data_IF_770014312045
#
_entry.id   IF_770014312045
#
_cell.length_a   1.000
_cell.length_b   1.000
_cell.length_c   1.000
_cell.angle_alpha   90.00
_cell.angle_beta   90.00
_cell.angle_gamma   90.00
#
_symmetry.space_group_name_H-M   'P 1'
#
loop_
_entity.id
_entity.type
_entity.pdbx_description
1 polymer ?
#
# COMPACT_ATOMS: atom_id res chain seq x y z
N UNK A 1 13.00 5.76 29.48
CA UNK A 1 12.60 4.40 28.70
C UNK A 1 12.36 5.03 26.95
N UNK A 2 12.77 4.22 25.99
CA UNK A 2 12.17 3.97 25.08
C UNK A 2 10.99 3.43 24.51
N UNK A 3 10.26 3.52 23.84
CA UNK A 3 8.89 2.53 23.96
C UNK A 3 9.31 1.18 22.96
N UNK A 4 8.52 0.02 23.45
CA UNK A 4 9.16 -0.93 22.56
C UNK A 4 8.85 -0.99 21.17
N UNK A 5 9.67 -1.17 20.52
CA UNK A 5 9.37 -1.09 18.72
C UNK A 5 8.48 -2.06 18.39
N UNK A 6 7.60 -2.97 18.89
CA UNK A 6 6.37 -3.67 18.78
C UNK A 6 4.65 -2.57 19.45
N UNK A 7 3.94 -2.72 18.87
CA UNK A 7 2.80 -2.34 19.36
C UNK A 7 1.85 -3.03 20.30
N UNK A 8 1.88 -4.48 19.83
CA UNK A 8 0.91 -5.12 20.65
C UNK A 8 1.78 -6.01 21.68
N UNK A 9 0.94 -6.76 22.82
CA UNK A 9 1.19 -7.79 23.44
C UNK A 9 0.47 -8.78 23.97
N UNK A 10 0.75 -10.13 23.84
CA UNK A 10 -0.72 -10.78 24.17
C UNK A 10 -1.10 -11.14 26.20
N UNK A 11 -2.16 -11.22 26.23
CA UNK A 11 -2.35 -11.03 27.45
C UNK A 11 -3.04 -12.73 27.77
N UNK A 12 -2.60 -13.29 29.05
CA UNK A 12 -3.61 -14.84 28.97
C UNK A 12 -2.71 -16.21 28.70
N UNK A 13 -1.60 -15.52 28.05
CA UNK A 13 -0.82 -16.93 27.19
C UNK A 13 0.15 -17.06 28.46
N UNK A 14 0.64 -17.93 28.45
CA UNK A 14 1.72 -18.68 30.03
C UNK A 14 3.15 -17.60 29.42
N UNK A 15 3.47 -17.80 28.38
CA UNK A 15 4.25 -16.87 27.72
C UNK A 15 3.57 -15.78 26.72
N UNK A 16 3.61 -14.03 27.26
CA UNK A 16 3.18 -13.50 26.47
C UNK A 16 4.86 -12.94 25.30
N UNK A 17 3.36 -12.79 23.92
CA UNK A 17 4.98 -12.50 23.40
C UNK A 17 4.48 -10.77 22.75
N UNK A 18 5.46 -10.63 22.49
CA UNK A 18 5.51 -9.06 21.52
C UNK A 18 4.62 -9.15 19.74
N UNK A 19 3.66 -8.54 19.57
CA UNK A 19 3.63 -8.25 17.85
C UNK A 19 3.29 -7.15 17.31
N UNK A 20 3.47 -7.19 16.33
CA UNK A 20 3.39 -6.00 15.21
C UNK A 20 2.38 -6.15 14.30
N UNK A 21 1.28 -5.72 13.66
CA UNK A 21 0.85 -5.72 12.44
C UNK A 21 1.98 -5.69 11.36
N UNK A 22 1.35 -6.31 10.31
CA UNK A 22 2.10 -6.63 8.97
C UNK A 22 1.85 -5.42 8.53
N UNK A 23 2.74 -3.76 7.75
CA UNK A 23 1.57 -2.74 6.88
C UNK A 23 2.78 -3.09 5.52
N UNK A 24 2.36 -2.33 4.71
CA UNK A 24 2.50 -1.83 3.63
C UNK A 24 2.36 -0.58 3.12
N UNK A 25 3.23 0.15 3.22
CA UNK A 25 3.34 1.71 2.27
C UNK A 25 2.62 1.99 0.89
N UNK A 26 1.70 2.50 0.07
CA UNK A 26 1.95 2.42 -1.22
C UNK A 26 1.82 4.10 -1.73
N UNK A 27 2.47 4.60 -2.75
CA UNK A 27 2.03 5.88 -2.88
C UNK A 27 1.17 6.00 -3.97
N UNK A 28 0.55 7.18 -4.30
CA UNK A 28 -0.66 7.44 -5.25
C UNK A 28 -0.44 8.68 -5.63
N UNK A 29 -0.49 8.48 -6.99
CA UNK A 29 -0.71 10.04 -7.76
C UNK A 29 -1.91 10.26 -8.40
N UNK A 30 -2.77 11.41 -8.03
CA UNK A 30 -3.76 11.61 -8.80
C UNK A 30 -3.28 12.12 -9.92
N UNK A 31 -3.54 12.12 -11.49
CA UNK A 31 -3.36 12.35 -12.60
C UNK A 31 -4.43 13.16 -13.53
N UNK A 32 -4.55 14.18 -13.97
CA UNK A 32 -5.35 15.08 -14.29
C UNK A 32 -5.04 14.40 -16.33
N UNK A 33 -6.02 14.10 -16.50
CA UNK A 33 -5.89 12.90 -17.92
C UNK A 33 -5.57 13.93 -19.17
N UNK A 34 -5.78 14.89 -19.04
CA UNK A 34 -5.78 16.09 -20.17
C UNK A 34 -4.20 16.97 -20.06
N UNK A 35 -4.12 17.25 -18.95
CA UNK A 35 -2.94 17.99 -18.59
C UNK A 35 -1.81 17.38 -18.30
N UNK A 36 -1.89 15.57 -18.12
CA UNK A 36 -0.53 15.21 -17.61
C UNK A 36 0.28 15.43 -16.39
N UNK A 37 0.36 16.24 -15.82
CA UNK A 37 1.22 16.29 -14.56
C UNK A 37 0.02 17.29 -13.61
N UNK A 38 1.02 17.63 -12.45
CA UNK A 38 0.10 18.08 -11.22
C UNK A 38 0.17 19.96 -11.49
N UNK A 39 -1.06 20.34 -11.18
CA UNK A 39 -1.09 21.92 -11.82
C UNK A 39 -1.84 22.38 -10.47
N UNK A 40 -2.00 24.12 -10.63
CA UNK A 40 -2.49 24.34 -9.36
C UNK A 40 -3.92 24.98 -10.47
N UNK A 41 -5.17 25.37 -9.78
CA UNK A 41 -6.03 25.96 -10.12
C UNK A 41 -6.03 27.62 -10.45
N UNK A 42 -7.03 28.09 -10.20
CA UNK A 42 -6.94 29.68 -10.10
C UNK A 42 -6.97 30.27 -8.71
N UNK A 43 -7.70 29.73 -8.21
CA UNK A 43 -7.89 29.32 -6.67
C UNK A 43 -6.79 29.46 -6.04
N UNK A 44 -5.37 28.65 -6.33
CA UNK A 44 -4.32 28.40 -5.62
C UNK A 44 -4.15 26.65 -5.15
N UNK A 45 -5.27 25.95 -5.52
CA UNK A 45 -5.66 24.72 -5.28
C UNK A 45 -4.89 23.40 -5.99
N UNK A 46 -4.08 23.29 -5.54
CA UNK A 46 -3.24 21.77 -5.81
C UNK A 46 -4.05 20.69 -6.40
N UNK A 47 -4.11 20.40 -7.62
CA UNK A 47 -4.78 19.58 -8.59
C UNK A 47 -3.56 17.81 -8.98
N UNK A 48 -3.33 17.31 -8.75
CA UNK A 48 -2.56 16.11 -8.62
C UNK A 48 -1.90 15.61 -7.67
N UNK A 49 -2.16 15.71 -6.12
CA UNK A 49 -1.56 15.36 -5.25
C UNK A 49 -1.06 13.84 -5.16
N UNK A 50 0.46 13.84 -4.79
CA UNK A 50 1.05 12.55 -3.95
C UNK A 50 0.14 12.01 -2.67
N UNK A 51 -0.84 10.98 -2.62
CA UNK A 51 -0.77 10.84 -1.14
C UNK A 51 -0.14 9.15 -1.22
N UNK A 52 -0.01 9.21 0.17
CA UNK A 52 0.14 7.80 0.99
C UNK A 52 -0.99 7.16 1.39
N UNK A 53 -0.98 5.70 0.93
CA UNK A 53 -1.78 4.89 1.94
C UNK A 53 -1.28 4.14 2.38
N UNK A 54 -1.35 3.98 4.14
CA UNK A 54 -0.72 2.60 4.78
C UNK A 54 -1.91 2.00 5.38
N UNK A 55 -1.52 0.51 4.93
CA UNK A 55 -2.73 -0.24 5.02
C UNK A 55 -1.97 -1.89 6.05
N UNK A 56 -2.74 -2.17 6.62
CA UNK A 56 -2.94 -3.61 7.09
C UNK A 56 -2.39 -4.52 5.98
N UNK A 57 -1.32 -5.72 5.87
CA UNK A 57 -1.32 -6.60 4.87
C UNK A 57 -2.41 -7.81 5.27
N UNK A 58 -2.62 -8.08 3.89
CA UNK A 58 -3.55 -9.44 3.88
C UNK A 58 -2.95 -10.53 4.89
N UNK A 59 -3.80 -11.64 5.03
CA UNK A 59 -3.24 -12.96 5.80
C UNK A 59 -3.32 -13.14 7.34
N UNK A 60 -3.57 -11.37 7.57
CA UNK A 60 -3.64 -11.18 9.11
C UNK A 60 -4.89 -11.59 9.41
N UNK A 61 -5.51 -12.08 11.34
CA UNK A 61 -6.17 -12.34 11.73
C UNK A 61 -6.56 -11.25 12.64
N UNK A 62 -7.83 -10.56 13.07
CA UNK A 62 -8.05 -10.25 14.33
C UNK A 62 -9.40 -10.85 14.52
N UNK A 63 -8.87 -10.99 16.44
CA UNK A 63 -10.03 -11.39 17.23
C UNK A 63 -10.77 -9.68 17.53
N UNK A 64 -12.26 -10.80 18.02
CA UNK A 64 -12.69 -9.73 19.32
C UNK A 64 -14.33 -10.61 19.50
N UNK A 65 -14.73 -9.57 20.40
CA UNK A 65 -15.86 -10.32 21.21
C UNK A 65 -17.57 -9.63 20.56
N UNK A 66 -18.44 -9.83 20.47
CA UNK A 66 -19.07 -9.47 20.63
C UNK A 66 -20.45 -10.26 21.63
N UNK A 67 -20.85 -9.04 22.83
CA UNK A 67 -21.33 -9.63 24.02
C UNK A 67 -22.94 -9.51 23.81
N UNK A 68 -23.52 -10.62 24.10
CA UNK A 68 -24.83 -10.53 23.77
C UNK A 68 -25.27 -10.88 25.49
N UNK A 69 -26.75 -10.02 25.66
CA UNK A 69 -27.30 -10.15 26.91
C UNK A 69 -28.62 -11.05 27.05
N UNK A 70 -29.05 -11.81 27.79
CA UNK A 70 -30.09 -12.51 28.04
C UNK A 70 -30.16 -12.92 29.56
N UNK A 71 -31.30 -13.59 29.72
CA UNK A 71 -31.54 -14.12 31.31
C UNK A 71 -31.03 -15.92 31.84
N UNK A 72 -31.09 -16.24 30.23
CA UNK A 72 -30.56 -18.01 30.01
C UNK A 72 -30.01 -18.37 28.90
N UNK A 73 -29.57 -19.57 28.70
CA UNK A 73 -29.23 -19.98 27.09
C UNK A 73 -30.07 -19.61 26.00
N UNK A 74 -31.15 -20.21 26.22
CA UNK A 74 -32.06 -20.38 25.12
C UNK A 74 -32.26 -18.60 25.05
N UNK A 75 -32.23 -17.98 25.49
CA UNK A 75 -32.81 -16.14 25.00
C UNK A 75 -31.38 -16.08 24.11
N UNK A 76 -30.30 -16.65 24.64
CA UNK A 76 -29.04 -15.92 23.95
C UNK A 76 -28.83 -16.56 22.40
N UNK A 77 -29.45 -17.89 22.07
CA UNK A 77 -29.33 -18.50 21.07
C UNK A 77 -30.22 -17.90 20.03
N UNK A 78 -31.26 -17.30 19.62
CA UNK A 78 -31.94 -16.62 18.67
C UNK A 78 -31.25 -15.68 18.34
N UNK A 79 -30.44 -14.84 19.13
CA UNK A 79 -30.01 -13.19 18.63
C UNK A 79 -28.46 -14.06 18.25
N UNK A 80 -27.51 -14.69 18.99
CA UNK A 80 -26.46 -15.02 18.32
C UNK A 80 -26.31 -15.76 17.07
N UNK A 81 -27.46 -16.33 17.13
CA UNK A 81 -27.88 -16.81 15.15
C UNK A 81 -28.29 -15.94 13.97
N UNK A 82 -28.76 -14.98 14.65
CA UNK A 82 -29.14 -14.28 14.24
C UNK A 82 -27.85 -13.34 13.61
N UNK A 83 -27.53 -12.68 14.77
CA UNK A 83 -25.83 -11.81 14.29
C UNK A 83 -25.20 -12.55 12.93
N UNK A 84 -24.91 -13.79 13.75
CA UNK A 84 -23.96 -14.89 12.59
C UNK A 84 -24.70 -14.87 11.08
N UNK A 85 -26.23 -15.17 11.08
CA UNK A 85 -26.63 -14.65 9.72
C UNK A 85 -26.50 -13.10 9.29
N UNK A 86 -26.35 -12.17 9.41
CA UNK A 86 -26.16 -10.94 9.28
C UNK A 86 -25.29 -10.44 8.82
N UNK A 87 -24.16 -10.92 9.24
CA UNK A 87 -22.51 -10.69 9.35
C UNK A 87 -22.44 -11.39 8.11
N UNK A 88 -22.94 -12.81 7.60
CA UNK A 88 -22.49 -14.16 7.41
C UNK A 88 -20.93 -14.49 7.20
N UNK A 89 -20.47 -14.56 6.08
CA UNK A 89 -19.28 -15.60 6.00
C UNK A 89 -18.00 -14.68 5.81
N UNK A 90 -18.05 -13.25 5.37
CA UNK A 90 -17.35 -12.21 5.17
C UNK A 90 -17.96 -10.64 5.68
N UNK A 91 -16.87 -9.84 5.95
CA UNK A 91 -17.41 -8.31 5.90
C UNK A 91 -16.28 -7.67 5.37
N UNK A 92 -17.00 -6.23 4.94
CA UNK A 92 -15.89 -5.27 4.42
C UNK A 92 -16.15 -4.74 5.55
N UNK A 93 -14.57 -4.55 5.62
CA UNK A 93 -13.76 -3.69 6.47
C UNK A 93 -12.73 -2.15 5.89
N UNK A 94 -12.79 -1.39 6.53
CA UNK A 94 -11.52 -0.50 6.06
C UNK A 94 -12.48 0.70 5.14
N UNK A 95 -11.59 1.02 4.21
CA UNK A 95 -11.40 2.39 2.96
C UNK A 95 -10.95 1.87 2.02
N UNK A 96 -11.43 3.13 1.18
CA UNK A 96 -10.41 3.06 -0.35
C UNK A 96 -11.01 2.00 -0.87
N UNK A 97 -11.82 0.98 -0.94
CA UNK A 97 -11.66 -0.37 -1.88
C UNK A 97 -11.32 -0.35 -3.35
N UNK A 98 -11.41 0.47 -4.41
CA UNK A 98 -10.63 0.70 -5.48
C UNK A 98 -9.49 0.37 -5.72
N UNK A 99 -8.35 0.81 -4.23
CA UNK A 99 -6.97 0.91 -4.78
C UNK A 99 -6.36 0.32 -3.70
N UNK A 100 -6.98 -0.94 -3.29
CA UNK A 100 -6.24 -1.95 -1.94
C UNK A 100 -6.31 -1.56 -0.61
N UNK A 101 -6.88 -0.50 -0.06
CA UNK A 101 -6.12 -0.37 1.01
C UNK A 101 -7.49 -1.00 2.30
N UNK A 102 -8.78 -1.95 2.13
CA UNK A 102 -9.38 -2.24 2.41
C UNK A 102 -9.86 -3.85 1.97
N UNK A 103 -10.71 -4.27 2.54
CA UNK A 103 -10.50 -5.77 1.89
C UNK A 103 -12.22 -6.46 2.49
N UNK A 104 -12.60 -7.37 2.52
CA UNK A 104 -13.39 -8.65 2.39
C UNK A 104 -12.59 -9.63 3.55
N UNK A 105 -12.86 -9.46 4.84
CA UNK A 105 -12.34 -9.85 5.79
C UNK A 105 -13.50 -11.26 6.13
N UNK A 106 -13.09 -13.01 5.57
CA UNK A 106 -13.46 -13.52 6.41
C UNK A 106 -13.57 -13.65 8.18
N UNK A 107 -14.94 -14.40 8.34
CA UNK A 107 -15.25 -14.22 9.25
C UNK A 107 -15.28 -15.93 9.94
N UNK A 108 -14.59 -16.11 11.09
CA UNK A 108 -14.64 -17.21 11.91
C UNK A 108 -15.17 -17.58 13.15
N UNK A 109 -16.26 -18.04 13.09
CA UNK A 109 -16.70 -18.08 14.71
C UNK A 109 -16.41 -19.12 15.91
N UNK A 110 -16.06 -18.07 16.71
CA UNK A 110 -15.10 -19.45 18.18
C UNK A 110 -16.76 -19.58 18.69
N UNK A 111 -15.51 -20.17 19.65
CA UNK A 111 -16.74 -20.53 20.77
C UNK A 111 -17.51 -19.63 21.82
N UNK A 112 -18.56 -20.03 22.42
CA UNK A 112 -19.14 -18.49 23.39
C UNK A 112 -17.93 -18.84 24.27
N UNK A 113 -17.45 -17.07 25.11
CA UNK A 113 -16.29 -17.18 26.24
C UNK A 113 -17.46 -16.33 26.78
N UNK A 114 -17.54 -16.31 27.99
CA UNK A 114 -18.04 -14.99 28.96
C UNK A 114 -17.17 -13.82 29.52
N UNK A 115 -15.76 -14.19 29.15
CA UNK A 115 -14.59 -12.64 28.85
C UNK A 115 -14.00 -13.33 27.81
N UNK A 116 -13.09 -11.82 27.53
CA UNK A 116 -11.96 -11.37 26.12
C UNK A 116 -10.90 -12.04 26.63
N UNK A 117 -10.45 -12.12 27.99
CA UNK A 117 -9.39 -13.31 27.65
C UNK A 117 -8.94 -13.88 28.99
N UNK A 118 -8.76 -14.92 29.02
CA UNK A 118 -8.81 -16.38 29.74
C UNK A 118 -7.04 -16.63 29.49
N UNK A 119 -6.93 -17.72 30.78
CA UNK A 119 -5.66 -18.53 30.18
C UNK A 119 -4.98 -17.96 32.01
N UNK A 120 -3.68 -19.05 31.89
CA UNK A 120 -2.92 -18.76 33.27
C UNK A 120 -2.27 -17.19 33.44
N UNK A 121 -2.06 -16.80 32.44
CA UNK A 121 -0.93 -15.77 32.15
C UNK A 121 0.33 -15.60 32.73
N UNK A 122 0.95 -14.58 32.35
CA UNK A 122 2.32 -14.66 33.77
C UNK A 122 2.09 -14.01 34.44
N UNK A 123 2.75 -14.24 35.92
CA UNK A 123 2.95 -12.94 37.00
C UNK A 123 3.19 -11.74 36.41
N UNK A 124 2.01 -10.58 36.85
CA UNK A 124 2.86 -9.22 36.23
C UNK A 124 1.91 -9.18 35.03
N UNK A 125 1.04 -10.01 34.44
CA UNK A 125 0.41 -9.66 33.56
C UNK A 125 -0.95 -10.70 33.38
N UNK A 126 -1.06 -11.51 34.29
CA UNK A 126 -1.76 -12.90 34.68
C UNK A 126 -3.26 -12.16 34.83
N UNK A 127 -4.16 -12.63 33.43
CA UNK A 127 -5.81 -11.61 34.51
C UNK A 127 -6.11 -11.90 35.79
N UNK A 128 -6.73 -11.45 36.18
CA UNK A 128 -7.33 -11.48 37.68
C UNK A 128 -8.54 -12.71 37.35
N UNK A 129 -8.28 -13.89 38.41
CA UNK A 129 -9.19 -14.91 38.11
C UNK A 129 -10.05 -15.27 39.75
N UNK A 130 -9.97 -14.37 40.83
CA UNK A 130 -9.85 -14.79 41.97
C UNK A 130 -10.21 -13.04 42.75
N UNK A 131 -10.86 -13.57 44.32
CA UNK A 131 -10.84 -12.51 45.05
C UNK A 131 -9.79 -11.76 45.13
N UNK A 132 -9.69 -10.30 45.67
CA UNK A 132 -8.46 -9.56 46.09
C UNK A 132 -8.68 -8.80 47.11
N UNK A 133 -7.87 -9.36 47.87
CA UNK A 133 -7.52 -9.41 49.59
C UNK A 133 -7.33 -7.85 50.10
N UNK A 134 -7.78 -7.20 51.06
CA UNK A 134 -7.86 -5.64 51.54
C UNK A 134 -6.39 -5.97 51.45
N UNK A 135 -5.91 -4.90 50.93
CA UNK A 135 -4.43 -4.40 50.98
C UNK A 135 -3.81 -4.80 49.81
N UNK A 136 -4.11 -5.76 49.00
CA UNK A 136 -3.16 -6.30 47.59
C UNK A 136 -3.33 -5.08 46.93
N UNK A 137 -2.65 -4.83 45.44
CA UNK A 137 -2.47 -4.24 44.26
C UNK A 137 -3.32 -5.16 43.47
N UNK A 138 -3.52 -4.47 42.28
CA UNK A 138 -4.11 -4.88 40.99
C UNK A 138 -4.25 -3.94 40.10
N UNK A 139 -4.33 -3.94 39.12
CA UNK A 139 -4.44 -3.09 37.62
C UNK A 139 -6.06 -3.22 36.63
N UNK A 140 -6.09 -1.84 36.49
CA UNK A 140 -7.09 -2.57 35.42
C UNK A 140 -6.29 -2.04 34.05
N UNK A 141 -6.55 -2.72 33.35
CA UNK A 141 -6.05 -2.47 31.98
C UNK A 141 -7.22 -2.33 30.84
N UNK A 142 -7.50 -1.10 30.20
CA UNK A 142 -7.65 -0.46 28.97
C UNK A 142 -7.85 -1.70 27.63
N UNK A 143 -8.64 -2.18 27.30
CA UNK A 143 -8.82 -3.23 26.05
C UNK A 143 -8.92 -2.40 24.75
N UNK A 144 -9.65 -1.12 25.03
CA UNK A 144 -10.21 -0.41 23.87
C UNK A 144 -9.95 0.61 24.21
N UNK A 145 -10.21 1.98 23.58
CA UNK A 145 -10.11 3.46 24.03
C UNK A 145 -11.24 3.95 25.15
N UNK A 146 -11.83 4.87 25.89
CA UNK A 146 -12.59 4.83 26.73
C UNK A 146 -12.80 6.35 26.85
N UNK A 147 -13.84 6.58 26.53
CA UNK A 147 -14.79 8.27 26.74
C UNK A 147 -15.55 8.46 27.53
N UNK A 148 -15.06 9.48 28.62
CA UNK A 148 -15.81 9.51 29.74
C UNK A 148 -16.27 11.11 29.53
N UNK A 149 -17.17 11.27 30.30
CA UNK A 149 -17.80 13.15 30.91
C UNK A 149 -17.78 13.00 32.44
N UNK A 150 -16.99 13.93 32.48
CA UNK A 150 -17.24 15.05 34.17
C UNK A 150 -18.02 14.94 34.59
N UNK A 151 -18.59 14.38 35.45
CA UNK A 151 -19.96 14.09 35.95
C UNK A 151 -20.57 15.39 36.67
N UNK A 152 -19.57 16.52 37.08
CA UNK A 152 -20.12 17.80 37.15
C UNK A 152 -20.52 18.90 36.02
N UNK A 153 -19.87 18.82 34.89
CA UNK A 153 -19.93 19.71 33.62
C UNK A 153 -20.73 18.77 32.21
N UNK A 154 -20.59 17.92 32.74
CA UNK A 154 -21.16 16.76 31.85
C UNK A 154 -20.90 16.90 30.36
N UNK A 155 -19.15 17.64 30.19
CA UNK A 155 -18.17 17.60 29.57
C UNK A 155 -17.36 16.20 29.32
N UNK A 156 -17.26 16.00 27.67
CA UNK A 156 -16.29 14.93 27.71
C UNK A 156 -14.72 15.53 28.26
N UNK A 157 -14.33 14.67 29.54
CA UNK A 157 -13.04 14.85 30.22
C UNK A 157 -12.37 13.38 30.61
N UNK A 158 -11.33 12.92 29.97
CA UNK A 158 -10.92 11.87 29.58
C UNK A 158 -10.14 12.00 31.11
N UNK A 159 -9.36 13.04 31.68
CA UNK A 159 -9.14 13.13 33.03
C UNK A 159 -10.36 13.05 33.86
N UNK A 160 -11.47 12.61 34.19
CA UNK A 160 -12.31 12.13 35.07
C UNK A 160 -12.00 10.40 34.88
N UNK A 161 -11.31 9.72 34.16
CA UNK A 161 -11.63 8.18 34.26
C UNK A 161 -11.12 7.62 35.88
N UNK A 162 -10.56 8.29 36.70
CA UNK A 162 -9.51 8.14 37.67
C UNK A 162 -10.85 7.83 38.80
N UNK A 163 -11.45 8.99 39.03
CA UNK A 163 -12.56 9.68 39.31
C UNK A 163 -13.92 7.98 39.15
N UNK A 164 -13.92 8.32 38.10
CA UNK A 164 -15.27 6.80 37.44
C UNK A 164 -14.69 5.77 37.86
N UNK A 165 -13.31 5.11 37.97
CA UNK A 165 -12.74 3.98 38.41
C UNK A 165 -13.05 3.77 39.49
N UNK A 166 -13.17 4.44 40.59
CA UNK A 166 -12.99 4.57 41.97
C UNK A 166 -14.28 4.25 42.57
N UNK A 167 -15.63 5.24 41.75
CA UNK A 167 -17.20 4.98 42.11
C UNK A 167 -17.25 3.83 41.30
N UNK A 168 -17.09 2.92 40.60
CA UNK A 168 -17.05 1.76 40.34
C UNK A 168 -16.89 0.75 41.17
N UNK A 169 -16.43 0.67 42.14
CA UNK A 169 -15.49 -0.21 43.02
C UNK A 169 -16.20 0.62 44.14
N UNK A 170 -17.24 1.47 44.25
CA UNK A 170 -17.81 1.78 46.04
C UNK A 170 -16.90 2.56 46.98
N UNK A 171 -15.92 2.64 46.47
CA UNK A 171 -14.70 3.24 47.42
C UNK A 171 -13.78 1.84 48.41
N UNK A 172 -14.30 0.92 47.58
CA UNK A 172 -13.38 -0.47 47.90
C UNK A 172 -11.61 -0.54 47.58
N UNK A 173 -11.40 0.17 46.52
CA UNK A 173 -10.23 0.30 45.58
C UNK A 173 -9.90 1.97 45.38
N UNK A 174 -8.90 2.20 45.46
CA UNK A 174 -8.35 3.80 45.31
C UNK A 174 -7.08 3.44 43.98
N UNK A 175 -6.99 4.64 43.48
CA UNK A 175 -5.92 4.24 42.31
C UNK A 175 -4.82 4.90 43.18
N UNK A 176 -3.73 4.47 42.75
CA UNK A 176 -2.15 4.49 42.97
C UNK A 176 -1.68 5.26 42.41
N UNK A 177 -1.85 4.92 41.03
CA UNK A 177 -1.11 5.58 39.14
C UNK A 177 -1.52 4.99 38.71
N UNK A 178 -1.24 5.97 37.27
CA UNK A 178 -1.63 5.93 35.97
C UNK A 178 -0.44 5.97 35.31
N UNK A 179 -1.03 5.17 33.80
CA UNK A 179 0.35 5.43 32.79
C UNK A 179 -0.47 4.95 31.36
N UNK A 180 -0.96 6.23 30.60
CA UNK A 180 -1.73 6.26 29.83
C UNK A 180 -1.76 7.66 28.72
N UNK A 181 -1.79 7.03 27.93
CA UNK A 181 -2.22 8.16 26.99
C UNK A 181 -3.66 8.40 26.05
N UNK A 182 -3.83 9.68 25.51
CA UNK A 182 -5.07 9.64 24.97
C UNK A 182 -4.87 9.98 23.40
N UNK A 183 -6.07 9.88 22.90
CA UNK A 183 -6.55 9.81 21.35
C UNK A 183 -7.68 10.14 21.18
N UNK A 184 -7.28 11.16 20.02
CA UNK A 184 -9.07 11.52 19.21
C UNK A 184 -9.82 10.48 18.42
N UNK A 185 -10.86 10.11 19.08
CA UNK A 185 -12.13 9.11 18.67
C UNK A 185 -12.83 9.95 17.73
N UNK A 186 -13.20 9.83 16.32
CA UNK A 186 -14.26 10.44 15.38
C UNK A 186 -14.30 9.28 14.38
N UNK A 187 -15.10 9.40 13.58
CA UNK A 187 -15.72 8.82 12.41
C UNK A 187 -16.08 9.25 11.20
N UNK A 188 -16.42 8.12 10.29
CA UNK A 188 -17.93 8.87 9.49
C UNK A 188 -18.86 7.97 9.12
N UNK A 189 -20.24 8.76 9.26
CA UNK A 189 -21.02 7.87 9.11
C UNK A 189 -21.28 8.37 7.48
N UNK A 190 -21.48 6.70 7.04
CA UNK A 190 -21.81 6.50 5.42
C UNK A 190 -23.21 7.33 4.98
N UNK A 191 -23.88 6.55 6.19
CA UNK A 191 -25.20 6.86 5.70
C UNK A 191 -25.56 8.48 5.09
N UNK A 192 -24.93 9.34 6.34
CA UNK A 192 -25.38 10.69 5.86
C UNK A 192 -24.04 11.66 5.21
N UNK A 193 -23.30 10.27 5.33
CA UNK A 193 -21.65 11.11 4.41
C UNK A 193 -21.27 12.84 4.98
N UNK A 194 -21.57 12.56 6.44
CA UNK A 194 -20.95 13.31 7.39
C UNK A 194 -19.89 12.75 8.18
N UNK A 195 -18.73 13.64 8.83
CA UNK A 195 -18.25 13.21 9.65
C UNK A 195 -18.75 13.49 11.48
N UNK A 196 -18.35 11.96 12.19
CA UNK A 196 -18.92 11.74 13.33
C UNK A 196 -18.38 13.15 14.36
N UNK A 197 -19.07 13.54 14.92
CA UNK A 197 -18.02 14.58 15.81
C UNK A 197 -16.52 13.51 16.43
N UNK A 198 -15.71 14.63 16.61
CA UNK A 198 -14.22 14.39 17.25
C UNK A 198 -14.18 14.21 18.70
N UNK A 199 -14.19 13.67 19.53
CA UNK A 199 -13.52 13.46 21.07
C UNK A 199 -12.53 12.73 21.46
N UNK A 200 -12.31 13.30 22.52
CA UNK A 200 -10.45 13.01 23.22
C UNK A 200 -11.13 12.37 23.82
N UNK A 201 -10.66 10.72 23.72
CA UNK A 201 -10.65 9.34 24.99
C UNK A 201 -9.40 8.97 25.17
N UNK A 202 -9.45 8.18 26.61
CA UNK A 202 -8.21 7.49 27.14
C UNK A 202 -8.04 6.91 26.24
N UNK A 203 -6.78 6.38 25.25
CA UNK A 203 -6.19 5.55 24.70
C UNK A 203 -5.94 3.99 25.38
N UNK A 204 -6.66 2.66 24.14
CA UNK A 204 -6.36 1.31 24.68
C UNK A 204 -5.26 1.23 24.98
N UNK A 205 -5.28 0.22 25.75
CA UNK A 205 -3.50 -0.03 26.16
C UNK A 205 -2.95 0.75 27.58
N UNK A 206 -4.19 1.80 28.34
CA UNK A 206 -3.87 2.83 29.40
C UNK A 206 -3.96 1.84 30.35
N UNK A 207 -3.21 1.87 31.63
CA UNK A 207 -3.42 0.80 32.54
C UNK A 207 -3.13 1.77 34.30
N UNK A 208 -3.80 1.39 35.35
CA UNK A 208 -4.52 2.26 36.83
C UNK A 208 -4.30 1.05 37.65
N UNK A 209 -3.25 1.13 38.20
CA UNK A 209 -2.48 0.42 39.57
C UNK A 209 -3.45 0.91 40.39
N UNK A 210 -4.56 0.11 40.83
CA UNK A 210 -5.07 0.10 41.96
C UNK A 210 -4.47 -0.35 43.18
N UNK A 211 -5.67 -0.39 44.96
CA UNK A 211 -5.13 -0.63 45.75
C UNK A 211 -6.28 -0.98 46.38
N UNK A 212 -6.62 -1.73 46.60
CA UNK A 212 -7.76 -2.72 47.64
C UNK A 212 -7.89 -2.41 48.80
N UNK A 213 -9.17 -1.25 49.46
CA UNK A 213 -9.18 -0.86 50.89
C UNK A 213 -9.66 -1.68 51.89
N UNK A 214 -10.85 -2.62 50.86
CA UNK A 214 -11.58 -3.65 51.60
C UNK A 214 -11.46 -4.68 50.40
N UNK A 215 -11.99 -6.42 51.19
CA UNK A 215 -11.78 -7.18 50.15
C UNK A 215 -12.98 -6.83 48.90
N UNK A 216 -12.57 -7.30 47.79
CA UNK A 216 -12.86 -7.72 46.38
C UNK A 216 -13.28 -8.56 46.07
N UNK A 217 -15.14 -9.30 45.52
CA UNK A 217 -14.90 -10.41 45.19
C UNK A 217 -14.86 -10.23 43.74
N UNK A 218 -14.37 -11.28 43.08
CA UNK A 218 -13.77 -12.02 41.88
C UNK A 218 -15.15 -11.50 40.72
N UNK A 219 -16.65 -11.50 41.69
CA UNK A 219 -17.76 -10.94 40.54
C UNK A 219 -17.71 -9.52 40.12
N UNK A 220 -17.63 -8.94 40.94
CA UNK A 220 -17.38 -7.59 41.28
C UNK A 220 -16.85 -7.49 39.86
N UNK A 221 -14.94 -7.53 40.22
CA UNK A 221 -14.47 -7.14 38.69
C UNK A 221 -15.13 -7.89 37.16
N UNK A 222 -15.79 -9.41 36.98
CA UNK A 222 -16.58 -9.74 35.89
C UNK A 222 -17.44 -8.91 35.40
N UNK A 223 -18.15 -8.32 36.77
CA UNK A 223 -19.40 -7.23 36.44
C UNK A 223 -19.03 -5.76 35.29
N UNK A 224 -17.84 -5.47 36.24
CA UNK A 224 -17.27 -4.34 35.79
C UNK A 224 -16.75 -4.59 34.39
N UNK A 225 -16.26 -5.77 34.22
CA UNK A 225 -15.32 -6.16 32.69
C UNK A 225 -16.72 -6.24 31.78
N UNK A 226 -17.83 -6.87 31.78
CA UNK A 226 -18.66 -7.29 31.24
C UNK A 226 -19.53 -5.96 30.97
N UNK A 227 -20.17 -5.43 32.31
CA UNK A 227 -20.03 -3.57 31.48
C UNK A 227 -19.72 -2.88 31.02
N UNK A 228 -17.97 -2.67 31.19
CA UNK A 228 -17.01 -1.92 30.59
C UNK A 228 -17.07 -0.33 31.21
N UNK A 229 -16.70 0.57 30.99
CA UNK A 229 -16.29 2.06 31.48
C UNK A 229 -17.09 2.93 30.45
N UNK A 230 -17.43 4.36 31.02
CA UNK A 230 -17.82 5.05 30.10
C UNK A 230 -19.03 5.10 28.86
N UNK A 231 -18.90 6.03 27.77
CA UNK A 231 -19.78 6.18 26.64
C UNK A 231 -19.74 5.02 25.90
N UNK A 232 -20.64 4.92 24.83
CA UNK A 232 -20.60 3.55 23.57
C UNK A 232 -19.95 2.58 23.91
N UNK A 233 -20.45 2.15 24.70
CA UNK A 233 -20.03 0.56 24.85
C UNK A 233 -20.58 0.02 23.72
N UNK A 234 -22.06 -0.13 23.74
CA UNK A 234 -22.59 -0.72 22.31
C UNK A 234 -21.35 -0.55 20.87
N UNK A 235 -20.49 0.11 21.13
CA UNK A 235 -19.63 0.16 19.69
C UNK A 235 -18.13 -0.50 19.90
N UNK A 236 -18.11 -0.73 21.57
CA UNK A 236 -16.85 -1.29 21.69
C UNK A 236 -16.09 -0.22 22.43
N UNK A 237 -16.39 0.93 22.77
CA UNK A 237 -15.38 1.63 24.06
C UNK A 237 -15.53 0.90 25.25
N UNK A 238 -15.21 1.55 25.94
CA UNK A 238 -14.51 1.21 27.31
C UNK A 238 -14.37 -0.17 28.03
N UNK A 239 -14.11 -1.04 26.97
CA UNK A 239 -13.92 -2.71 27.32
C UNK A 239 -12.17 -2.59 28.22
N UNK A 240 -12.28 -2.93 29.62
CA UNK A 240 -11.93 -3.22 30.19
C UNK A 240 -11.15 -4.55 30.64
N UNK A 241 -9.62 -4.79 31.37
CA UNK A 241 -9.48 -6.05 32.23
C UNK A 241 -8.77 -5.79 33.20
N UNK A 242 -8.83 -6.93 34.32
CA UNK A 242 -8.07 -6.33 35.15
C UNK A 242 -7.14 -7.58 35.28
N UNK A 243 -6.04 -7.33 35.73
CA UNK A 243 -4.81 -7.88 36.20
C UNK A 243 -3.89 -7.76 37.61
N UNK A 244 -3.40 -8.67 37.66
CA UNK A 244 -2.82 -9.07 38.99
C UNK A 244 -1.29 -7.65 39.22
N UNK A 245 -0.97 -7.41 40.29
CA UNK A 245 -0.15 -6.58 40.76
C UNK A 245 1.50 -6.45 39.48
N UNK A 246 1.39 -5.38 39.34
CA UNK A 246 2.71 -5.29 38.34
C UNK A 246 3.92 -5.76 39.47
N UNK A 247 4.83 -6.39 38.29
CA UNK A 247 6.10 -7.13 38.68
C UNK A 247 7.44 -5.77 38.66
N UNK A 248 8.36 -5.80 39.36
CA UNK A 248 9.59 -4.52 39.20
C UNK A 248 10.09 -4.91 38.01
N UNK A 249 10.60 -5.93 37.66
CA UNK A 249 10.96 -6.64 36.04
C UNK A 249 10.79 -7.79 35.60
N UNK A 250 10.12 -7.49 34.46
CA UNK A 250 10.00 -9.23 33.27
C UNK A 250 10.55 -8.94 32.16
N UNK A 251 10.33 -10.52 31.97
CA UNK A 251 11.63 -10.53 30.78
C UNK A 251 10.28 -10.72 29.53
N UNK A 252 10.33 -9.58 28.02
CA UNK A 252 9.48 -10.63 27.21
C UNK A 252 10.12 -11.27 25.97
N UNK A 253 9.56 -12.17 25.39
CA UNK A 253 10.27 -13.09 24.07
C UNK A 253 9.59 -11.97 23.00
N UNK A 254 10.61 -11.49 22.65
CA UNK A 254 10.71 -10.67 20.77
C UNK A 254 10.04 -12.13 20.01
N UNK A 255 9.05 -11.57 19.55
CA UNK A 255 8.28 -13.10 18.81
C UNK A 255 9.91 -13.43 17.57
N UNK A 256 10.28 -14.58 17.54
CA UNK A 256 10.92 -15.06 16.38
C UNK A 256 10.23 -14.16 15.15
N UNK A 257 10.97 -13.01 14.51
CA UNK A 257 10.45 -12.95 12.99
C UNK A 257 10.48 -14.15 12.26
N UNK A 258 8.63 -14.65 12.25
CA UNK A 258 8.80 -15.52 11.38
C UNK A 258 9.80 -15.08 10.41
N UNK A 259 11.05 -15.64 9.80
CA UNK A 259 11.93 -15.68 8.55
C UNK A 259 10.97 -15.41 7.73
N UNK A 260 11.01 -13.92 7.20
CA UNK A 260 10.74 -13.14 6.34
C UNK A 260 10.73 -15.10 4.84
N UNK A 261 9.15 -15.62 4.88
CA UNK A 261 8.78 -17.06 4.17
C UNK A 261 9.93 -16.70 2.90
N UNK A 262 11.14 -17.62 3.25
CA UNK A 262 12.29 -17.05 2.10
C UNK A 262 11.28 -17.46 0.77
N UNK A 263 11.19 -16.15 0.04
CA UNK A 263 10.98 -16.70 -0.86
C UNK A 263 12.12 -17.95 -1.19
N UNK A 264 11.75 -18.74 -1.88
CA UNK A 264 12.68 -19.86 -1.96
C UNK A 264 13.29 -18.98 -3.02
N UNK A 265 14.55 -19.94 -3.38
CA UNK A 265 15.49 -19.50 -4.31
C UNK A 265 14.78 -20.17 -5.82
N UNK A 266 13.52 -20.71 -5.60
CA UNK A 266 12.13 -20.50 -6.51
C UNK A 266 12.06 -19.35 -7.32
N UNK A 267 12.40 -19.29 -8.40
CA UNK A 267 12.12 -18.10 -9.65
C UNK A 267 10.27 -17.92 -9.33
N UNK A 268 10.49 -16.86 -9.87
CA UNK A 268 9.00 -16.16 -10.00
C UNK A 268 8.31 -16.96 -10.68
N UNK A 269 7.29 -17.42 -10.47
CA UNK A 269 6.44 -18.62 -11.46
C UNK A 269 6.12 -17.58 -12.91
N UNK A 270 6.15 -18.43 -13.67
CA UNK A 270 6.18 -18.26 -15.05
C UNK A 270 5.29 -16.87 -15.49
N UNK A 271 4.00 -17.09 -15.12
CA UNK A 271 3.00 -16.22 -15.14
C UNK A 271 3.28 -14.67 -14.87
N UNK A 272 3.89 -14.53 -13.69
CA UNK A 272 4.72 -13.50 -13.15
C UNK A 272 5.66 -12.59 -14.39
N UNK A 273 6.74 -13.46 -14.37
CA UNK A 273 7.46 -13.18 -15.17
C UNK A 273 7.00 -13.13 -16.93
N UNK A 274 5.93 -13.48 -17.60
CA UNK A 274 5.31 -13.18 -18.66
C UNK A 274 4.37 -11.51 -18.87
N UNK A 275 4.10 -11.72 -17.17
CA UNK A 275 3.39 -10.01 -17.05
C UNK A 275 4.32 -9.38 -17.21
N UNK A 276 5.77 -9.09 -16.33
CA UNK A 276 6.62 -8.20 -16.79
C UNK A 276 7.14 -8.06 -17.68
N UNK A 277 6.89 -8.78 -18.47
CA UNK A 277 7.62 -9.05 -19.98
C UNK A 277 6.83 -8.42 -20.98
N UNK A 278 5.43 -8.67 -20.69
CA UNK A 278 4.18 -8.00 -21.11
C UNK A 278 4.72 -5.96 -20.96
N UNK A 279 4.88 -5.81 -19.67
CA UNK A 279 4.67 -4.30 -19.76
C UNK A 279 5.88 -3.62 -19.68
N UNK A 280 6.81 -4.39 -19.70
CA UNK A 280 8.16 -3.98 -20.04
C UNK A 280 7.77 -3.40 -21.93
N UNK A 281 7.73 -4.43 -22.53
CA UNK A 281 7.65 -4.27 -24.02
C UNK A 281 6.47 -3.27 -24.05
N UNK A 282 5.33 -3.36 -23.59
CA UNK A 282 4.40 -2.45 -23.65
C UNK A 282 4.58 -0.74 -23.71
N UNK A 283 5.16 -0.67 -22.46
CA UNK A 283 6.21 0.33 -22.62
C UNK A 283 7.03 1.17 -23.30
N UNK A 284 8.06 0.54 -23.55
CA UNK A 284 9.30 0.15 -24.70
C UNK A 284 8.23 0.42 -25.91
N UNK A 285 7.72 0.09 -26.15
CA UNK A 285 6.93 0.40 -27.91
C UNK A 285 6.42 1.92 -27.40
N UNK A 286 5.66 2.22 -26.77
CA UNK A 286 5.31 3.54 -26.16
C UNK A 286 6.29 4.54 -26.36
N UNK A 287 7.18 4.71 -25.66
CA UNK A 287 8.39 4.97 -25.84
C UNK A 287 8.95 5.49 -27.18
N UNK A 288 9.09 4.10 -27.64
CA UNK A 288 9.37 4.61 -29.27
C UNK A 288 8.71 5.16 -29.82
N UNK A 289 7.57 4.99 -29.93
CA UNK A 289 6.40 5.81 -30.81
C UNK A 289 6.76 7.66 -30.22
N UNK A 290 7.07 7.11 -28.78
CA UNK A 290 6.69 9.47 -28.20
C UNK A 290 8.38 9.86 -29.13
N UNK A 291 9.46 9.01 -29.11
CA UNK A 291 10.70 9.02 -29.34
C UNK A 291 10.82 9.55 -31.25
N UNK A 292 9.76 8.32 -31.83
CA UNK A 292 9.97 8.66 -32.98
C UNK A 292 9.36 10.18 -33.49
N UNK A 293 7.91 10.58 -32.51
CA UNK A 293 7.34 11.66 -33.27
C UNK A 293 8.07 13.01 -32.57
N UNK A 294 8.62 13.00 -31.65
CA UNK A 294 9.62 13.95 -31.30
C UNK A 294 10.72 14.37 -32.89
N UNK A 295 11.72 13.02 -32.62
CA UNK A 295 12.19 13.11 -34.04
C UNK A 295 12.05 13.93 -35.34
N UNK A 296 10.78 12.99 -35.71
CA UNK A 296 10.35 13.49 -36.91
C UNK A 296 9.34 14.97 -37.00
N UNK A 297 9.07 15.62 -35.68
CA UNK A 297 8.68 17.07 -35.46
C UNK A 297 9.86 18.02 -35.30
N UNK A 298 11.06 17.69 -35.26
CA UNK A 298 12.46 18.68 -35.31
C UNK A 298 13.19 18.11 -36.56
N UNK A 299 12.82 17.47 -37.25
CA UNK A 299 13.17 17.00 -38.64
C UNK A 299 13.23 17.97 -39.68
N UNK A 300 14.25 18.31 -40.51
CA UNK A 300 14.13 19.26 -41.79
C UNK A 300 14.83 18.57 -43.10
N UNK A 301 13.88 19.18 -44.36
CA UNK A 301 14.71 18.94 -45.50
C UNK A 301 14.22 16.69 -45.76
N UNK A 302 13.20 16.61 -45.87
CA UNK A 302 12.86 14.87 -45.58
C UNK A 302 13.13 14.66 -46.82
N UNK A 303 13.41 13.47 -46.54
CA UNK A 303 13.53 12.33 -47.87
C UNK A 303 12.52 12.00 -48.44
N UNK A 304 12.52 12.14 -49.99
CA UNK A 304 11.12 11.06 -50.65
C UNK A 304 10.92 10.30 -50.00
N UNK A 305 9.29 9.71 -50.29
CA UNK A 305 8.35 8.92 -49.36
C UNK A 305 8.74 7.42 -50.47
N UNK A 306 9.55 7.37 -51.19
CA UNK A 306 10.20 6.42 -52.13
C UNK A 306 11.48 5.65 -51.30
N UNK A 307 12.49 7.01 -51.05
CA UNK A 307 13.45 6.52 -50.31
C UNK A 307 12.89 5.91 -49.26
N UNK A 308 11.90 6.89 -48.04
CA UNK A 308 11.96 6.12 -47.02
C UNK A 308 10.95 4.97 -47.36
N UNK A 309 10.01 4.78 -48.13
CA UNK A 309 9.35 3.05 -48.12
C UNK A 309 10.56 2.30 -48.78
N UNK A 310 11.60 2.47 -49.66
CA UNK A 310 12.91 1.92 -49.55
C UNK A 310 13.77 1.69 -48.90
N UNK A 311 14.12 1.73 -47.33
CA UNK A 311 15.00 2.01 -46.43
C UNK A 311 13.85 1.19 -45.37
N UNK A 312 12.79 1.47 -45.22
CA UNK A 312 11.66 0.60 -44.18
C UNK A 312 11.64 -0.91 -44.76
N UNK A 313 11.89 -0.88 -46.27
CA UNK A 313 11.62 -2.87 -46.45
C UNK A 313 12.41 -3.48 -46.03
N UNK A 314 13.64 -3.60 -46.00
CA UNK A 314 14.46 -4.81 -44.88
C UNK A 314 14.29 -4.55 -43.47
N UNK A 315 13.72 -3.79 -42.73
CA UNK A 315 13.10 -3.34 -41.53
C UNK A 315 11.99 -4.39 -41.18
N UNK A 316 10.85 -5.03 -42.36
CA UNK A 316 10.17 -6.09 -42.29
C UNK A 316 10.45 -7.44 -42.23
N UNK A 317 12.03 -7.71 -42.20
CA UNK A 317 12.71 -9.30 -42.30
C UNK A 317 13.66 -9.31 -40.79
N UNK A 318 14.31 -9.86 -40.46
CA UNK A 318 14.73 -10.47 -39.57
C UNK A 318 16.08 -9.34 -39.02
N UNK A 319 15.65 -8.57 -37.96
CA UNK A 319 16.57 -7.24 -37.57
C UNK A 319 18.04 -7.43 -37.51
N UNK A 320 18.95 -8.42 -37.51
CA UNK A 320 19.75 -8.91 -38.20
C UNK A 320 20.21 -8.46 -39.18
N UNK A 321 20.03 -8.59 -39.95
CA UNK A 321 19.84 -8.97 -41.71
C UNK A 321 19.20 -7.29 -42.01
N UNK A 322 18.36 -6.80 -41.57
CA UNK A 322 17.68 -5.39 -41.63
C UNK A 322 18.92 -4.35 -41.20
N UNK A 323 19.80 -4.85 -40.21
CA UNK A 323 20.76 -3.85 -39.95
C UNK A 323 21.63 -3.63 -40.53
N UNK A 324 22.41 -5.10 -41.04
CA UNK A 324 23.50 -5.62 -42.13
C UNK A 324 23.08 -4.67 -43.47
N UNK A 325 21.73 -4.80 -43.95
CA UNK A 325 21.54 -4.22 -44.87
C UNK A 325 21.56 -2.37 -45.24
N UNK A 326 21.15 -2.47 -43.91
CA UNK A 326 20.85 -0.70 -43.78
C UNK A 326 22.96 -0.09 -43.95
N UNK A 327 23.66 -0.75 -43.08
CA UNK A 327 25.02 -0.61 -42.79
C UNK A 327 25.36 -0.60 -44.27
N UNK A 328 25.32 -1.56 -45.17
CA UNK A 328 25.64 -1.94 -46.89
C UNK A 328 25.03 -0.80 -47.23
N UNK A 329 24.07 -0.40 -46.82
CA UNK A 329 23.52 0.93 -47.92
C UNK A 329 24.38 2.25 -47.55
N UNK A 330 24.68 2.41 -46.82
CA UNK A 330 24.41 3.89 -46.32
C UNK A 330 26.54 3.75 -45.69
N UNK A 331 27.10 3.09 -45.55
CA UNK A 331 28.79 2.72 -45.32
C UNK A 331 29.35 2.05 -46.25
N UNK A 332 29.36 0.58 -45.51
CA UNK A 332 29.81 -0.67 -45.85
C UNK A 332 29.64 -1.47 -46.68
N UNK A 333 28.88 -0.88 -47.49
CA UNK A 333 28.79 -1.91 -48.76
C UNK A 333 29.75 -1.18 -49.95
N UNK A 334 29.78 -2.45 -50.93
CA UNK A 334 30.52 -2.42 -52.27
C UNK A 334 29.99 -1.08 -53.10
N UNK A 335 30.19 -0.34 -53.92
CA UNK A 335 30.25 0.66 -54.97
C UNK A 335 28.75 0.38 -55.80
N UNK A 336 28.06 -1.30 -55.77
CA UNK A 336 27.17 -1.54 -56.67
C UNK A 336 26.15 -1.43 -55.32
N UNK A 337 26.49 -1.86 -53.84
CA UNK A 337 25.36 -1.75 -53.42
C UNK A 337 24.95 -1.01 -52.00
N UNK A 338 25.48 0.49 -52.35
CA UNK A 338 25.43 1.40 -51.71
C UNK A 338 24.59 2.26 -52.52
N UNK A 339 23.91 3.14 -51.65
CA UNK A 339 22.78 3.95 -52.58
C UNK A 339 23.36 4.93 -53.10
N UNK A 340 22.78 5.25 -54.00
CA UNK A 340 23.43 6.07 -55.52
C UNK A 340 22.68 7.63 -54.73
N UNK A 341 23.90 8.20 -55.03
CA UNK A 341 24.81 9.65 -54.28
C UNK A 341 23.34 10.47 -54.30
N UNK A 342 22.67 10.81 -55.11
CA UNK A 342 21.58 11.52 -55.21
C UNK A 342 20.50 10.99 -53.93
N UNK A 343 20.12 9.80 -53.97
CA UNK A 343 19.43 9.34 -52.89
C UNK A 343 20.29 9.26 -51.07
N UNK A 344 21.37 9.46 -51.07
CA UNK A 344 22.64 9.65 -49.78
C UNK A 344 22.34 10.84 -49.48
N UNK A 345 22.49 12.10 -50.69
CA UNK A 345 22.37 13.88 -50.26
C UNK A 345 21.15 13.75 -49.57
N UNK A 346 20.03 13.41 -50.48
CA UNK A 346 18.86 13.20 -49.35
C UNK A 346 19.09 12.86 -48.04
N UNK A 347 19.69 12.21 -47.65
CA UNK A 347 19.72 11.51 -46.44
C UNK A 347 20.89 12.49 -45.29
N UNK A 348 21.84 12.82 -46.20
CA UNK A 348 22.81 14.04 -45.68
C UNK A 348 21.88 15.47 -45.39
N UNK A 349 21.34 15.70 -46.46
CA UNK A 349 20.17 17.39 -46.33
C UNK A 349 19.05 17.35 -45.00
N UNK A 350 18.95 16.00 -44.74
CA UNK A 350 17.68 15.67 -43.70
C UNK A 350 18.40 15.61 -42.62
N UNK A 351 17.68 16.44 -41.55
CA UNK A 351 18.62 17.20 -39.97
C UNK A 351 17.29 16.71 -39.09
N UNK A 352 17.91 16.49 -37.80
CA UNK A 352 17.17 15.90 -36.90
C UNK A 352 18.00 15.93 -35.90
N UNK A 353 17.37 15.61 -34.53
CA UNK A 353 18.05 15.67 -33.44
C UNK A 353 19.45 16.06 -32.74
N UNK A 354 18.86 18.20 -33.21
CA UNK A 354 20.50 19.05 -32.43
C UNK A 354 21.16 18.60 -33.81
N UNK A 355 20.50 18.53 -34.90
CA UNK A 355 21.16 18.65 -36.34
C UNK A 355 22.41 17.95 -36.88
N UNK A 356 22.07 16.35 -36.46
CA UNK A 356 22.57 15.19 -37.14
C UNK A 356 22.16 14.72 -38.27
N UNK A 357 22.68 14.32 -38.94
CA UNK A 357 21.78 14.06 -40.64
C UNK A 357 21.36 12.37 -40.70
N UNK A 358 20.40 12.47 -41.29
CA UNK A 358 19.78 11.23 -41.21
C UNK A 358 20.36 9.49 -41.01
N UNK A 359 21.65 9.95 -42.21
CA UNK A 359 22.11 8.95 -42.58
C UNK A 359 23.07 8.32 -40.88
N UNK A 360 23.73 9.27 -40.69
CA UNK A 360 24.61 9.08 -38.85
C UNK A 360 23.89 8.55 -37.79
N UNK A 361 22.39 9.30 -37.78
CA UNK A 361 21.68 9.04 -36.89
C UNK A 361 21.26 7.01 -37.05
N UNK A 362 20.50 7.02 -38.57
CA UNK A 362 20.33 5.60 -38.57
C UNK A 362 21.51 4.59 -38.50
N UNK A 363 22.59 4.88 -38.79
CA UNK A 363 23.75 4.10 -38.49
C UNK A 363 24.13 3.94 -36.79
N UNK A 364 23.88 5.06 -36.13
CA UNK A 364 23.94 5.23 -34.51
C UNK A 364 22.91 4.14 -34.04
N UNK A 365 21.90 4.32 -34.53
CA UNK A 365 20.73 3.71 -34.00
C UNK A 365 20.89 1.83 -34.29
N UNK A 366 21.76 1.51 -35.21
CA UNK A 366 21.96 0.45 -35.10
C UNK A 366 23.15 0.19 -34.08
N UNK A 367 23.53 0.66 -33.14
CA UNK A 367 23.98 0.81 -32.05
C UNK A 367 23.12 0.46 -30.77
N UNK A 368 22.81 -0.08 -29.89
CA UNK A 368 21.79 -1.37 -29.31
C UNK A 368 21.96 -0.21 -28.15
N UNK A 369 23.67 -0.19 -27.69
CA UNK A 369 23.44 0.70 -25.99
C UNK A 369 23.04 2.08 -25.99
N UNK A 370 23.61 2.87 -27.84
CA UNK A 370 22.98 4.35 -28.10
C UNK A 370 21.27 3.97 -28.04
N UNK A 371 20.57 3.17 -28.25
CA UNK A 371 19.20 3.34 -28.29
C UNK A 371 18.58 3.21 -27.66
N UNK A 372 18.84 2.79 -26.26
CA UNK A 372 18.77 1.89 -24.93
C UNK A 372 18.65 3.05 -23.63
N UNK A 373 19.64 4.05 -24.57
CA UNK A 373 20.38 5.65 -24.05
C UNK A 373 19.23 6.66 -23.86
N UNK A 374 19.66 6.58 -25.31
CA UNK A 374 17.71 7.27 -26.36
C UNK A 374 16.53 7.22 -25.79
N UNK A 375 16.00 6.02 -25.42
CA UNK A 375 14.73 5.38 -24.82
C UNK A 375 15.02 5.50 -23.52
N UNK A 376 15.94 6.00 -22.78
CA UNK A 376 16.19 6.29 -21.16
C UNK A 376 15.78 4.63 -20.78
N UNK A 377 15.92 3.54 -20.97
CA UNK A 377 15.72 1.97 -20.42
C UNK A 377 16.25 1.99 -18.77
N UNK A 378 16.76 2.75 -18.26
CA UNK A 378 17.24 2.08 -17.06
C UNK A 378 15.85 2.58 -16.23
N UNK A 379 15.68 4.23 -16.49
CA UNK A 379 14.49 4.64 -16.14
C UNK A 379 13.10 3.92 -16.19
N UNK A 380 13.40 3.42 -17.61
CA UNK A 380 12.34 1.87 -17.52
C UNK A 380 11.93 1.43 -17.11
N UNK A 381 13.25 0.56 -16.99
CA UNK A 381 13.22 -0.47 -16.13
C UNK A 381 12.85 -0.62 -13.98
N UNK A 382 13.05 0.71 -13.66
CA UNK A 382 13.19 1.13 -12.46
C UNK A 382 11.90 1.68 -12.54
N UNK A 383 11.02 2.00 -13.25
CA UNK A 383 9.50 2.10 -13.24
C UNK A 383 8.80 1.26 -13.32
N UNK A 384 8.68 0.04 -14.36
CA UNK A 384 8.08 -0.86 -14.86
C UNK A 384 8.12 -2.36 -14.20
N UNK A 385 9.38 -2.87 -13.89
CA UNK A 385 9.62 -3.82 -12.79
C UNK A 385 8.49 -4.33 -11.74
N UNK A 386 8.04 -6.03 -12.21
CA UNK A 386 7.03 -6.60 -11.22
C UNK A 386 8.26 -7.54 -9.90
N UNK A 387 9.09 -8.13 -10.93
CA UNK A 387 9.85 -8.87 -10.22
C UNK A 387 10.95 -8.30 -9.74
N UNK A 388 11.88 -7.77 -10.52
CA UNK A 388 13.27 -6.89 -9.89
C UNK A 388 13.42 -6.26 -11.34
N UNK A 389 14.45 -5.09 -10.71
CA UNK A 389 14.96 -4.37 -11.67
C UNK A 389 16.49 -5.05 -12.70
N UNK A 390 16.30 -5.87 -12.14
CA UNK A 390 17.75 -6.87 -13.19
C UNK A 390 16.81 -8.13 -14.09
N UNK A 391 15.78 -8.35 -13.62
CA UNK A 391 14.76 -8.83 -14.41
C UNK A 391 14.41 -7.94 -15.42
N UNK A 392 13.70 -6.71 -15.51
CA UNK A 392 12.75 -5.55 -16.67
C UNK A 392 14.30 -5.19 -17.21
N UNK A 393 15.38 -5.06 -16.64
CA UNK A 393 16.50 -4.68 -17.76
C UNK A 393 16.96 -5.68 -18.40
N UNK A 394 17.13 -7.35 -18.36
CA UNK A 394 17.08 -8.24 -18.86
C UNK A 394 16.36 -8.49 -19.54
N UNK A 395 15.16 -8.51 -19.94
CA UNK A 395 13.78 -8.35 -20.65
C UNK A 395 14.41 -7.27 -21.94
N UNK A 396 14.46 -6.05 -21.52
CA UNK A 396 15.23 -4.96 -22.08
C UNK A 396 16.38 -5.70 -22.83
N UNK A 397 16.94 -6.14 -22.86
CA UNK A 397 18.67 -6.80 -23.20
C UNK A 397 18.69 -7.93 -24.17
N UNK A 398 17.36 -8.71 -23.62
CA UNK A 398 17.04 -10.39 -24.63
C UNK A 398 17.16 -10.21 -26.18
N UNK A 399 16.72 -9.02 -26.51
CA UNK A 399 16.39 -8.75 -28.15
C UNK A 399 17.10 -7.71 -28.70
N UNK A 400 18.65 -6.85 -28.67
CA UNK A 400 18.72 -5.59 -28.88
C UNK A 400 18.73 -5.43 -29.87
N UNK A 401 18.23 -5.91 -31.60
CA UNK A 401 18.31 -5.33 -32.55
C UNK A 401 17.01 -5.21 -32.91
N UNK A 402 16.06 -5.79 -32.71
CA UNK A 402 15.02 -5.42 -32.99
C UNK A 402 14.88 -3.92 -31.89
N UNK A 403 14.70 -4.06 -30.75
CA UNK A 403 14.74 -2.75 -30.66
C UNK A 403 15.18 -1.42 -31.68
N UNK A 404 16.23 -1.82 -31.66
CA UNK A 404 16.86 -0.63 -33.01
C UNK A 404 15.84 -0.83 -34.10
N UNK A 405 15.69 -1.54 -35.09
CA UNK A 405 14.91 -2.00 -35.96
C UNK A 405 13.48 -1.10 -36.03
N UNK A 406 13.28 -1.68 -34.74
CA UNK A 406 11.44 -0.55 -34.25
C UNK A 406 11.75 0.44 -34.07
N UNK A 407 12.99 1.20 -33.64
CA UNK A 407 13.25 2.72 -33.27
C UNK A 407 13.03 2.88 -34.90
N UNK A 408 13.93 2.49 -35.89
CA UNK A 408 14.08 2.95 -37.28
C UNK A 408 13.31 3.09 -37.71
N UNK A 409 12.33 1.90 -37.61
CA UNK A 409 11.10 2.03 -38.59
C UNK A 409 10.42 2.50 -38.24
N UNK A 410 9.76 3.29 -36.65
CA UNK A 410 8.93 4.14 -36.38
C UNK A 410 9.42 5.54 -36.60
N UNK A 411 10.64 5.78 -36.68
CA UNK A 411 11.38 7.04 -37.12
C UNK A 411 10.93 7.60 -38.80
N UNK A 412 11.42 6.25 -39.61
CA UNK A 412 10.91 6.33 -40.88
C UNK A 412 9.20 6.47 -41.38
N UNK A 413 9.02 5.72 -40.39
CA UNK A 413 7.27 5.76 -40.70
C UNK A 413 6.86 7.65 -40.22
N UNK A 414 7.28 7.69 -39.35
CA UNK A 414 6.80 9.02 -38.73
C UNK A 414 7.34 10.40 -39.80
N UNK A 415 8.22 10.12 -40.29
CA UNK A 415 8.97 10.84 -41.41
C UNK A 415 7.93 10.78 -42.98
N UNK A 416 7.70 9.93 -43.53
CA UNK A 416 6.50 9.64 -43.89
C UNK A 416 5.41 10.18 -44.01
N UNK A 417 4.70 10.26 -42.52
CA UNK A 417 3.59 11.10 -42.50
C UNK A 417 3.71 11.81 -42.60
N UNK A 418 4.71 12.52 -41.90
CA UNK A 418 5.08 14.25 -42.08
C UNK A 418 5.12 14.65 -43.38
N UNK A 419 5.80 13.94 -44.06
CA UNK A 419 5.33 13.99 -45.92
C UNK A 419 4.34 15.00 -46.20
N UNK A 420 3.42 13.76 -45.94
CA UNK A 420 2.11 13.71 -46.54
C UNK A 420 1.28 14.64 -46.02
N UNK A 421 1.43 15.14 -44.37
CA UNK A 421 1.16 16.05 -44.30
C UNK A 421 1.34 17.53 -44.90
N UNK A 422 2.85 17.71 -44.97
CA UNK A 422 2.87 18.85 -46.06
C UNK A 422 2.92 19.26 -47.21
N UNK A 423 2.76 17.79 -47.98
CA UNK A 423 2.05 17.82 -49.18
C UNK A 423 0.77 18.03 -49.26
N UNK A 424 -0.10 17.47 -48.54
CA UNK A 424 -1.62 18.24 -48.63
C UNK A 424 -2.04 19.55 -47.90
N UNK A 425 -0.78 20.13 -47.07
CA UNK A 425 -0.89 21.62 -47.04
C UNK A 425 -0.43 22.61 -47.99
N UNK A 426 0.29 22.27 -48.86
CA UNK A 426 0.44 23.04 -49.91
C UNK A 426 -0.15 23.16 -51.01
N UNK A 427 -1.25 22.40 -51.02
CA UNK A 427 -2.02 22.15 -51.92
C UNK A 427 -3.66 23.13 -51.67
N UNK A 428 -3.62 23.70 -50.65
CA UNK A 428 -4.64 24.58 -50.32
C UNK A 428 -4.35 26.30 -50.37
#
# INVERSE_FOLDING_TARGET
>A
MAPLGQEFLTIGAAQPVLLQPKMSARIHHQRDREKGRAWKDRDGTAHGAIFVFESLDAGQSFQGMIQVRGATEEELDPTENRIKDLLGQAILIGRSRRAGYGGMAALQWGKGQEREVYGPGREGLRPVGGDISQGASFRLLLASACIVRDGSTGQINPAALPELIERRFGGRAKLVRTRWAFSPIGGFNRKWRLELPQVLAVSAGSVFLLQADHNIPVGDLYDIENEGLGERREEGYGRVLFLDAPLPEFSLREPEETAPVSAGDGQPPHVVQDIEKRIVLAQLARKIEHKAADLARSARNLPSNSLIGRLRTPLRGEPEEAIETLKRWLRDGSEAERLKRSAMDQLERCRMDGNRNLADWILEATDRDKVLSWLNADVLAQRCHIVSEESAKGILKEKPKEISVKLIDAVLAALAVRNKTEEAGDER
#
